data_IF_837892666349
#
_entry.id   IF_837892666349
#
_cell.length_a   1.000
_cell.length_b   1.000
_cell.length_c   1.000
_cell.angle_alpha   90.00
_cell.angle_beta   90.00
_cell.angle_gamma   90.00
#
_symmetry.space_group_name_H-M   'P 1'
#
loop_
_entity.id
_entity.type
_entity.pdbx_description
1 polymer ?
#
# COMPACT_ATOMS: atom_id res chain seq x y z
N UNK A 1 10.23 10.41 21.91
CA UNK A 1 9.30 9.57 21.22
C UNK A 1 10.51 8.45 20.43
N UNK A 2 10.13 7.08 20.98
CA UNK A 2 11.10 6.12 19.82
C UNK A 2 10.25 5.63 19.02
N UNK A 3 10.92 5.56 17.56
CA UNK A 3 10.54 4.99 16.83
C UNK A 3 10.76 3.53 16.47
N UNK A 4 9.77 2.34 16.84
CA UNK A 4 10.40 1.15 16.16
C UNK A 4 10.11 0.59 14.56
N UNK A 5 11.07 0.33 14.11
CA UNK A 5 10.80 -0.43 12.66
C UNK A 5 10.13 -2.11 12.46
N UNK A 6 9.18 -2.07 11.68
CA UNK A 6 8.82 -3.15 11.40
C UNK A 6 8.66 -3.18 9.92
N UNK A 7 9.13 -4.87 9.55
CA UNK A 7 9.38 -5.49 8.43
C UNK A 7 7.77 -6.01 8.23
N UNK A 8 6.94 -5.85 6.93
CA UNK A 8 6.29 -6.13 6.74
C UNK A 8 6.31 -7.60 5.75
N UNK A 9 6.58 -8.71 5.89
CA UNK A 9 6.27 -9.95 4.99
C UNK A 9 5.13 -10.57 4.72
N UNK A 10 4.48 -10.54 3.36
CA UNK A 10 3.05 -10.98 3.12
C UNK A 10 3.31 -12.51 2.61
N UNK A 11 2.60 -13.34 3.86
CA UNK A 11 2.75 -15.09 3.18
C UNK A 11 1.46 -15.02 2.75
N UNK A 12 0.67 -13.95 1.58
CA UNK A 12 -0.34 -14.38 1.29
C UNK A 12 -0.62 -13.14 0.00
N UNK A 13 -1.03 -13.46 -1.13
CA UNK A 13 -1.04 -11.98 -2.14
C UNK A 13 -1.99 -10.73 -0.78
N UNK A 14 -1.74 -9.38 -0.91
CA UNK A 14 -1.66 -8.49 -0.35
C UNK A 14 -2.35 -7.25 -1.22
N UNK A 15 -3.36 -6.76 -0.70
CA UNK A 15 -4.31 -6.06 -1.54
C UNK A 15 -4.64 -4.55 -0.89
N UNK A 16 -3.69 -3.73 -0.93
CA UNK A 16 -3.67 -2.06 -0.51
C UNK A 16 -4.34 -1.53 -1.37
N UNK A 17 -6.12 -1.16 -1.50
CA UNK A 17 -6.55 -0.42 -2.62
C UNK A 17 -6.48 0.85 -2.64
N UNK A 18 -5.98 1.44 -3.71
CA UNK A 18 -6.31 2.94 -3.64
C UNK A 18 -7.39 3.42 -3.52
N UNK A 19 -8.26 2.98 -3.76
CA UNK A 19 -9.90 3.09 -2.91
C UNK A 19 -10.79 3.94 -4.74
N UNK A 20 -9.95 3.98 -5.75
CA UNK A 20 -10.63 4.24 -6.94
C UNK A 20 -10.16 3.53 -8.22
N UNK A 21 -11.05 3.41 -9.02
CA UNK A 21 -9.96 2.91 -10.42
C UNK A 21 -9.08 3.87 -11.37
N UNK A 22 -8.08 3.39 -11.67
CA UNK A 22 -6.79 3.42 -12.18
C UNK A 22 -6.67 3.60 -14.06
N UNK A 23 -6.80 4.12 -14.96
CA UNK A 23 -6.61 3.28 -16.29
C UNK A 23 -7.62 2.14 -16.83
N UNK A 24 -7.27 1.36 -17.03
CA UNK A 24 -7.61 -0.15 -16.99
C UNK A 24 -8.29 -1.04 -15.77
N UNK A 25 -7.65 -0.94 -14.92
CA UNK A 25 -7.77 -1.72 -13.71
C UNK A 25 -8.89 -1.09 -12.67
N UNK A 26 -10.12 -1.58 -12.21
CA UNK A 26 -10.85 -1.43 -11.67
C UNK A 26 -10.72 -0.97 -10.24
N UNK A 27 -9.86 -2.23 -10.08
CA UNK A 27 -9.22 -2.25 -8.39
C UNK A 27 -7.90 -1.95 -8.37
N UNK A 28 -6.45 -1.04 -8.20
CA UNK A 28 -5.58 -0.89 -8.32
C UNK A 28 -5.06 -1.06 -6.89
N UNK A 29 -3.65 -1.48 -6.85
CA UNK A 29 -2.75 -1.75 -5.72
C UNK A 29 -2.50 0.42 -5.20
N UNK A 30 -2.26 0.39 -4.11
CA UNK A 30 -1.61 1.75 -4.03
C UNK A 30 -0.23 1.85 -4.39
N UNK A 31 0.27 2.93 -4.75
CA UNK A 31 1.80 3.35 -5.58
C UNK A 31 2.04 4.19 -5.37
N UNK A 32 3.14 4.80 -4.74
CA UNK A 32 4.34 6.27 -4.65
C UNK A 32 3.52 7.12 -5.93
N UNK A 33 3.16 8.37 -5.82
CA UNK A 33 2.73 9.25 -6.72
C UNK A 33 4.21 9.74 -7.63
N UNK A 34 5.06 9.56 -7.17
CA UNK A 34 6.50 9.95 -8.04
C UNK A 34 7.12 8.75 -8.66
N UNK A 35 7.41 7.40 -8.14
CA UNK A 35 8.28 6.52 -8.42
C UNK A 35 7.53 5.28 -8.81
N UNK A 36 6.27 5.54 -8.49
CA UNK A 36 4.98 4.26 -8.69
C UNK A 36 5.16 3.26 -8.35
N UNK A 37 6.23 2.95 -7.76
CA UNK A 37 6.69 2.01 -6.66
C UNK A 37 5.47 1.17 -5.29
N UNK A 38 4.62 -0.04 -5.64
CA UNK A 38 3.81 -0.28 -4.28
C UNK A 38 4.61 0.03 -3.13
N UNK A 39 3.14 0.44 -2.28
CA UNK A 39 3.60 0.51 -1.02
C UNK A 39 2.43 0.47 0.34
N UNK A 40 2.59 0.31 1.24
CA UNK A 40 1.39 0.59 2.15
C UNK A 40 1.38 1.43 3.72
N UNK A 41 0.64 2.17 3.00
CA UNK A 41 -0.01 3.52 3.62
C UNK A 41 -0.05 3.54 5.29
N UNK A 42 1.16 4.48 5.89
CA UNK A 42 0.71 3.81 7.85
C UNK A 42 -1.26 4.01 7.84
N UNK A 43 -1.90 4.69 7.09
CA UNK A 43 -3.55 5.05 7.25
C UNK A 43 -3.96 3.18 6.99
N UNK A 44 -3.26 2.66 6.25
CA UNK A 44 -3.87 0.80 5.84
C UNK A 44 -3.07 0.15 7.28
N UNK A 45 -2.07 0.48 7.69
CA UNK A 45 -1.80 -0.10 8.41
C UNK A 45 -2.36 0.14 10.01
N UNK A 46 -2.79 1.64 10.38
CA UNK A 46 -3.39 1.94 11.59
C UNK A 46 -4.87 1.44 11.43
N UNK A 47 -5.34 1.49 10.54
CA UNK A 47 -6.78 1.66 10.35
C UNK A 47 -7.38 0.05 10.44
#
# INVERSE_FOLDING_TARGET
>A
MSFQVYHLFSQTILHCGSGQSVGVVDQPIIRDRATHLPFVPGSTVRG
#
